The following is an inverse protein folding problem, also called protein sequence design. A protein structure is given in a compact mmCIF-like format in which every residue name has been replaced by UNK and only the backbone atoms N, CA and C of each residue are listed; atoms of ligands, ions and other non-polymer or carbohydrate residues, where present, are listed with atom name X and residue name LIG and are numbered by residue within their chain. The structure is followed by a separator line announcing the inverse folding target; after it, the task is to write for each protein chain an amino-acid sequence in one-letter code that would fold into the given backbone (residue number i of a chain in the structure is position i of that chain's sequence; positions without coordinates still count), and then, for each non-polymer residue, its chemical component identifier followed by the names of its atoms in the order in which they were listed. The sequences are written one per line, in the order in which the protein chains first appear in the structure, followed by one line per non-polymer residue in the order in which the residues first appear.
data_IF_916227292914
#
_entry.id   IF_916227292914
#
_cell.length_a   1.000
_cell.length_b   1.000
_cell.length_c   1.000
_cell.angle_alpha   90.00
_cell.angle_beta   90.00
_cell.angle_gamma   90.00
#
_symmetry.space_group_name_H-M   'P 1'
#
loop_
_entity.id
_entity.type
_entity.pdbx_description
1 polymer ?
#
# COMPACT_ATOMS: atom_id res chain seq x y z
N UNK A 1 15.14 -63.10 -36.95
CA UNK A 1 14.88 -61.93 -36.47
C UNK A 1 14.59 -61.62 -35.68
N UNK A 2 14.69 -61.80 -34.66
CA UNK A 2 15.19 -60.95 -33.06
C UNK A 2 15.51 -59.91 -32.82
N UNK A 3 17.10 -60.15 -33.16
CA UNK A 3 17.72 -59.27 -33.19
C UNK A 3 17.44 -57.76 -34.17
N UNK A 4 16.74 -57.89 -35.42
CA UNK A 4 16.25 -56.82 -35.82
C UNK A 4 15.04 -55.76 -35.22
N UNK A 5 14.00 -57.09 -34.52
CA UNK A 5 13.07 -56.43 -33.25
C UNK A 5 13.38 -55.56 -32.31
N UNK A 6 14.28 -56.23 -31.72
CA UNK A 6 15.57 -55.30 -30.44
C UNK A 6 15.98 -54.63 -30.86
N UNK A 7 16.87 -53.64 -32.37
CA UNK A 7 17.50 -52.68 -32.67
C UNK A 7 16.61 -51.83 -33.47
N UNK A 8 15.24 -52.55 -33.55
CA UNK A 8 14.40 -51.09 -34.13
C UNK A 8 13.63 -50.61 -32.62
N UNK A 9 13.72 -51.78 -31.76
CA UNK A 9 12.55 -51.67 -30.71
C UNK A 9 13.66 -50.15 -29.67
N UNK A 10 15.18 -50.20 -29.31
CA UNK A 10 15.73 -49.72 -28.88
C UNK A 10 15.85 -48.32 -29.46
N UNK A 11 16.25 -48.19 -31.28
CA UNK A 11 15.77 -47.01 -31.50
C UNK A 11 14.77 -46.57 -31.14
N UNK A 12 13.46 -46.57 -31.39
CA UNK A 12 12.36 -46.09 -30.97
C UNK A 12 12.35 -45.27 -29.62
N UNK A 13 13.03 -46.36 -28.51
CA UNK A 13 13.40 -45.68 -26.94
C UNK A 13 13.57 -44.73 -26.85
N UNK A 14 15.45 -44.78 -27.81
CA UNK A 14 16.21 -43.33 -27.41
C UNK A 14 15.72 -42.42 -27.95
N UNK A 15 14.35 -42.67 -29.14
CA UNK A 15 14.16 -41.23 -30.05
C UNK A 15 12.76 -40.78 -28.79
N UNK A 16 12.61 -41.41 -28.23
CA UNK A 16 11.23 -41.33 -27.19
C UNK A 16 12.42 -40.71 -25.64
N UNK A 17 12.81 -40.96 -25.30
CA UNK A 17 13.82 -40.72 -24.33
C UNK A 17 14.76 -39.09 -24.65
N UNK A 18 14.95 -38.50 -25.83
CA UNK A 18 15.68 -37.38 -26.47
C UNK A 18 14.48 -36.61 -26.46
N UNK A 19 12.86 -36.85 -26.86
CA UNK A 19 11.72 -36.39 -26.76
C UNK A 19 11.76 -35.36 -25.68
N UNK A 20 11.63 -36.72 -24.93
CA UNK A 20 11.10 -36.10 -23.30
C UNK A 20 12.25 -35.11 -22.40
N UNK A 21 13.09 -35.80 -22.95
CA UNK A 21 14.58 -35.00 -22.34
C UNK A 21 14.55 -33.86 -22.81
N UNK A 22 13.98 -33.01 -23.87
CA UNK A 22 14.27 -31.88 -24.70
C UNK A 22 12.74 -31.12 -24.02
N UNK A 23 12.07 -31.83 -23.70
CA UNK A 23 10.52 -30.78 -22.93
C UNK A 23 11.14 -30.72 -21.52
N UNK A 24 11.89 -31.81 -20.87
CA UNK A 24 12.25 -31.65 -19.46
C UNK A 24 13.12 -30.36 -19.49
N UNK A 25 13.82 -29.97 -20.24
CA UNK A 25 14.66 -29.00 -20.37
C UNK A 25 13.94 -27.60 -20.71
N UNK A 26 13.25 -27.73 -21.49
CA UNK A 26 12.56 -26.42 -22.13
C UNK A 26 11.41 -26.45 -20.91
N UNK A 27 10.98 -27.02 -20.37
CA UNK A 27 9.87 -26.50 -18.94
C UNK A 27 10.89 -26.40 -17.90
N UNK A 28 12.00 -26.62 -17.71
CA UNK A 28 13.11 -25.94 -16.53
C UNK A 28 13.64 -24.88 -16.76
N UNK A 29 13.99 -24.68 -18.20
CA UNK A 29 14.36 -22.90 -18.92
C UNK A 29 13.15 -21.78 -18.36
N UNK A 30 12.00 -22.61 -18.64
CA UNK A 30 10.71 -21.49 -18.64
C UNK A 30 10.29 -21.55 -17.20
N UNK A 31 10.09 -22.13 -16.62
CA UNK A 31 9.92 -22.25 -14.90
C UNK A 31 10.78 -21.33 -14.12
N UNK A 32 12.19 -21.78 -15.01
CA UNK A 32 13.73 -20.90 -14.12
C UNK A 32 13.39 -19.68 -14.15
N UNK A 33 13.00 -19.17 -15.81
CA UNK A 33 13.00 -17.55 -16.41
C UNK A 33 11.96 -17.00 -15.43
N UNK A 34 10.37 -17.85 -15.31
CA UNK A 34 9.01 -17.20 -14.82
C UNK A 34 9.30 -16.92 -12.83
N UNK A 35 10.98 -18.25 -12.43
CA UNK A 35 10.66 -17.70 -11.11
C UNK A 35 11.85 -16.24 -10.64
N UNK A 36 12.73 -15.84 -11.66
CA UNK A 36 13.14 -14.58 -11.77
C UNK A 36 12.74 -13.43 -11.44
N UNK A 37 11.18 -13.33 -11.65
CA UNK A 37 10.28 -11.78 -11.63
C UNK A 37 9.86 -11.75 -10.29
N UNK A 38 9.64 -13.15 -9.65
CA UNK A 38 8.94 -12.92 -8.08
C UNK A 38 9.64 -12.97 -7.53
N UNK A 39 11.29 -12.61 -7.41
CA UNK A 39 12.23 -12.31 -6.32
C UNK A 39 13.07 -10.85 -6.34
N UNK A 40 12.06 -9.73 -7.34
CA UNK A 40 12.37 -8.27 -7.11
C UNK A 40 11.70 -7.61 -5.61
N UNK A 41 12.82 -6.97 -5.62
CA UNK A 41 12.56 -6.39 -3.81
C UNK A 41 11.60 -6.49 -3.20
N UNK A 42 10.76 -6.12 -1.97
CA UNK A 42 9.23 -6.03 -1.74
C UNK A 42 9.31 -4.15 -2.01
N UNK A 43 8.17 -4.15 -2.48
CA UNK A 43 7.30 -2.62 -2.57
C UNK A 43 7.70 -1.92 -1.92
N UNK A 44 8.43 -0.79 -2.47
CA UNK A 44 9.24 0.41 -1.63
C UNK A 44 7.58 1.38 -0.86
N UNK A 45 7.63 0.86 0.68
CA UNK A 45 6.72 2.17 1.03
C UNK A 45 6.86 3.42 0.93
N UNK A 46 6.89 4.19 -0.25
CA UNK A 46 6.79 5.45 -0.66
C UNK A 46 6.15 6.38 0.49
N UNK A 47 7.17 7.37 1.04
CA UNK A 47 6.31 8.39 2.10
C UNK A 47 5.45 9.03 1.59
N UNK A 48 3.85 8.59 2.18
CA UNK A 48 2.98 9.03 1.22
C UNK A 48 2.20 10.07 2.25
N UNK A 49 1.95 11.55 2.00
CA UNK A 49 1.49 12.52 2.59
C UNK A 49 0.24 13.26 1.71
N UNK A 50 -1.16 12.92 2.94
CA UNK A 50 -2.17 13.08 2.07
C UNK A 50 -2.61 14.94 1.26
N UNK A 51 -2.44 14.62 0.21
CA UNK A 51 -2.87 15.81 0.06
C UNK A 51 -4.54 16.15 -0.44
N UNK A 52 -5.02 17.32 0.27
CA UNK A 52 -6.50 17.31 0.63
C UNK A 52 -6.77 18.69 -0.64
N UNK A 53 -8.18 18.28 -1.61
CA UNK A 53 -8.40 19.32 -2.54
C UNK A 53 -9.57 19.69 -1.41
N UNK A 54 -9.14 20.92 -1.38
CA UNK A 54 -9.89 21.98 -0.92
C UNK A 54 -11.37 22.44 -1.66
N UNK A 55 -11.54 22.63 -3.02
CA UNK A 55 -12.86 23.01 -3.58
C UNK A 55 -13.89 21.61 -3.40
N UNK A 56 -13.14 20.51 -3.41
CA UNK A 56 -13.92 18.95 -3.40
C UNK A 56 -14.98 18.87 -1.95
N UNK A 57 -14.09 19.85 -0.60
CA UNK A 57 -14.32 19.52 0.59
C UNK A 57 -15.29 20.70 0.63
N UNK A 58 -15.01 21.91 0.44
CA UNK A 58 -16.53 22.75 -0.16
C UNK A 58 -17.65 22.51 -0.52
N UNK A 59 -17.55 21.95 -1.74
CA UNK A 59 -19.07 21.65 -2.34
C UNK A 59 -19.55 20.55 -1.39
N UNK A 60 -18.88 19.93 -0.63
CA UNK A 60 -19.36 19.02 0.45
C UNK A 60 -20.56 19.84 1.60
N UNK A 61 -19.26 20.68 2.04
CA UNK A 61 -19.81 21.41 3.46
C UNK A 61 -21.13 22.21 2.78
N UNK A 62 -21.33 22.98 1.62
CA UNK A 62 -22.16 23.87 1.01
C UNK A 62 -23.30 23.19 0.66
N UNK A 63 -23.58 21.92 0.31
CA UNK A 63 -24.51 20.72 -0.22
C UNK A 63 -24.99 20.49 0.67
N UNK A 64 -24.28 19.25 2.22
CA UNK A 64 -24.76 18.67 2.82
C UNK A 64 -25.89 19.19 3.93
N UNK A 65 -27.13 18.57 3.52
CA UNK A 65 -28.16 19.50 4.51
C UNK A 65 -28.40 18.24 5.38
N UNK A 66 -27.74 18.82 6.46
CA UNK A 66 -27.97 17.85 8.35
C UNK A 66 -28.16 16.70 8.07
N UNK A 67 -27.81 15.63 7.99
CA UNK A 67 -27.76 14.24 8.39
C UNK A 67 -26.33 13.22 8.50
N UNK A 68 -25.30 13.88 9.93
CA UNK A 68 -24.42 12.94 9.88
C UNK A 68 -24.44 12.76 11.51
N UNK A 69 -23.79 11.90 11.81
CA UNK A 69 -24.17 11.52 13.31
C UNK A 69 -22.88 12.01 14.42
N UNK A 70 -23.48 12.34 15.31
CA UNK A 70 -23.22 13.75 16.66
C UNK A 70 -22.27 12.43 16.78
N UNK A 71 -20.79 12.60 16.90
CA UNK A 71 -19.53 12.39 17.94
C UNK A 71 -19.67 12.62 19.10
N UNK A 72 -20.00 12.27 20.02
CA UNK A 72 -19.57 12.25 21.42
C UNK A 72 -18.55 12.28 22.22
N UNK A 73 -18.09 13.44 22.96
CA UNK A 73 -16.83 13.50 23.91
C UNK A 73 -16.13 12.51 24.04
N UNK A 74 -14.69 12.80 24.22
CA UNK A 74 -13.79 12.18 24.15
C UNK A 74 -13.41 11.97 25.66
N UNK A 75 -12.93 10.61 26.13
CA UNK A 75 -12.22 10.21 27.57
C UNK A 75 -10.93 10.04 26.98
N UNK A 76 -10.27 10.55 27.02
CA UNK A 76 -8.73 10.74 27.29
C UNK A 76 -7.85 11.12 28.36
N UNK A 77 -6.72 10.41 28.96
CA UNK A 77 -6.35 10.43 30.41
C UNK A 77 -4.84 12.18 30.08
N UNK A 78 -5.21 12.48 30.93
CA UNK A 78 -4.30 13.70 31.35
C UNK A 78 -2.56 13.25 30.82
N UNK A 79 -2.23 13.87 29.72
CA UNK A 79 -0.79 13.86 29.43
C UNK A 79 -0.30 15.53 29.69
N UNK A 80 0.96 15.27 30.55
CA UNK A 80 1.64 16.49 31.00
C UNK A 80 2.97 17.19 30.85
N UNK A 81 2.97 18.16 30.87
CA UNK A 81 3.63 19.49 29.59
C UNK A 81 5.09 19.33 29.59
N UNK A 82 5.86 19.02 28.76
CA UNK A 82 6.92 19.32 28.81
C UNK A 82 7.35 20.71 27.51
N UNK A 83 8.16 21.62 28.42
CA UNK A 83 8.51 22.75 27.27
C UNK A 83 9.84 22.46 26.34
N UNK A 84 9.13 21.70 25.54
CA UNK A 84 10.28 21.57 24.06
C UNK A 84 9.74 22.25 22.58
N UNK A 85 9.88 23.45 22.75
CA UNK A 85 9.44 24.41 21.39
C UNK A 85 8.71 23.43 20.88
N UNK A 86 8.00 22.69 20.75
CA UNK A 86 6.85 22.32 19.22
C UNK A 86 7.08 22.61 18.26
N UNK A 87 7.31 22.14 17.19
CA UNK A 87 8.22 22.11 15.82
C UNK A 87 6.76 22.38 15.10
N UNK A 88 5.53 22.05 15.49
CA UNK A 88 4.04 22.45 14.60
C UNK A 88 3.21 23.57 15.50
N UNK A 89 3.95 24.49 16.28
CA UNK A 89 3.05 25.35 17.42
C UNK A 89 2.52 26.24 16.33
N UNK A 90 3.37 26.72 15.60
CA UNK A 90 2.97 27.84 14.34
C UNK A 90 1.50 27.45 13.62
N UNK A 91 1.35 26.33 13.07
CA UNK A 91 0.52 25.56 12.54
C UNK A 91 -0.94 25.43 13.18
N UNK A 92 -1.01 24.99 14.35
CA UNK A 92 -1.49 25.33 15.81
C UNK A 92 -2.62 26.95 15.89
N UNK A 93 -1.24 27.52 15.64
CA UNK A 93 -1.37 29.09 16.71
C UNK A 93 -2.34 29.89 14.89
N UNK A 94 -2.05 29.67 14.04
CA UNK A 94 -2.67 29.75 12.65
C UNK A 94 -4.05 29.35 12.19
N UNK A 95 -3.87 27.93 12.71
CA UNK A 95 -5.42 27.48 12.89
C UNK A 95 -6.05 28.13 13.97
N UNK A 96 -5.74 28.36 15.05
CA UNK A 96 -6.51 28.94 16.15
C UNK A 96 -7.03 30.94 16.02
N UNK A 97 -5.85 31.26 15.09
CA UNK A 97 -6.22 32.76 14.89
C UNK A 97 -7.49 32.63 13.53
N UNK A 98 -7.37 31.92 12.29
CA UNK A 98 -8.25 31.22 11.58
C UNK A 98 -9.54 31.00 12.05
N UNK A 99 -9.85 30.27 12.93
CA UNK A 99 -11.08 30.10 13.35
C UNK A 99 -11.62 31.07 14.39
N UNK A 100 -10.77 32.01 15.24
CA UNK A 100 -11.14 33.08 15.93
C UNK A 100 -11.59 34.10 15.12
N UNK A 101 -10.61 34.12 13.93
CA UNK A 101 -11.51 35.34 13.18
C UNK A 101 -12.41 35.22 12.63
N UNK A 102 -12.80 33.70 12.40
CA UNK A 102 -14.29 33.03 11.64
C UNK A 102 -15.09 33.29 12.40
N UNK A 103 -14.98 33.31 13.56
CA UNK A 103 -16.28 33.06 14.72
C UNK A 103 -16.09 34.80 15.19
N UNK A 104 -15.76 35.44 15.42
CA UNK A 104 -15.51 37.58 15.35
C UNK A 104 -16.30 37.39 14.12
N UNK A 105 -16.30 37.00 12.73
CA UNK A 105 -16.76 37.67 11.95
C UNK A 105 -18.64 36.94 11.53
N UNK A 106 -18.82 35.94 12.41
CA UNK A 106 -20.11 35.63 12.23
C UNK A 106 -21.04 36.07 12.96
N UNK A 107 -20.86 36.62 13.80
CA UNK A 107 -21.78 37.76 14.99
C UNK A 107 -22.42 36.67 15.98
N UNK A 108 -21.98 35.83 16.09
CA UNK A 108 -22.64 34.86 17.25
C UNK A 108 -21.85 35.56 18.57
N UNK A 109 -22.80 35.25 20.09
CA UNK A 109 -21.68 35.89 21.59
C UNK A 109 -21.12 34.88 22.00
N UNK A 110 -20.46 33.82 20.92
CA UNK A 110 -19.80 32.34 21.15
C UNK A 110 -18.33 32.92 21.50
N UNK A 111 -17.82 33.62 21.95
CA UNK A 111 -16.14 33.53 22.50
C UNK A 111 -15.43 32.22 22.42
N UNK A 112 -14.73 31.78 21.21
CA UNK A 112 -14.27 30.72 21.54
C UNK A 112 -12.76 30.89 22.06
N UNK A 113 -12.29 30.15 23.20
CA UNK A 113 -10.86 30.44 23.57
C UNK A 113 -9.61 29.85 22.52
N UNK A 114 -9.01 30.91 22.34
CA UNK A 114 -7.90 30.83 21.31
C UNK A 114 -7.13 29.20 21.93
N UNK A 115 -6.76 29.11 23.23
CA UNK A 115 -6.30 28.33 23.76
C UNK A 115 -6.50 26.96 23.47
N UNK A 116 -8.07 26.99 23.55
CA UNK A 116 -9.21 25.85 23.79
C UNK A 116 -9.03 25.10 21.99
N UNK A 117 -8.68 25.91 21.65
CA UNK A 117 -8.40 25.93 19.96
C UNK A 117 -7.29 25.54 19.88
N UNK A 118 -6.18 25.80 20.10
CA UNK A 118 -4.75 25.03 19.73
C UNK A 118 -4.90 24.23 20.74
N UNK A 119 -5.13 23.42 21.76
CA UNK A 119 -4.86 22.39 22.16
C UNK A 119 -6.01 21.11 21.65
N UNK A 120 -7.14 21.60 21.09
CA UNK A 120 -7.74 20.44 20.54
C UNK A 120 -7.60 20.12 19.47
N UNK A 121 -6.43 21.08 18.80
CA UNK A 121 -6.13 21.04 16.76
C UNK A 121 -4.81 20.23 17.49
N UNK A 122 -3.70 20.30 18.83
CA UNK A 122 -2.88 19.16 18.79
C UNK A 122 -3.03 17.93 19.11
N UNK A 123 -4.11 17.99 20.49
CA UNK A 123 -5.05 16.88 20.35
C UNK A 123 -4.77 15.51 19.21
N UNK A 124 -5.72 16.33 18.23
CA UNK A 124 -6.30 15.88 16.92
C UNK A 124 -4.49 15.43 15.91
N UNK A 125 -3.77 16.40 15.81
CA UNK A 125 -2.65 16.02 14.68
C UNK A 125 -2.04 15.40 15.75
N UNK A 126 -1.31 15.06 17.32
CA UNK A 126 -0.94 14.01 17.90
C UNK A 126 -1.13 12.70 17.49
N UNK A 127 -2.38 12.44 17.21
CA UNK A 127 -3.08 11.27 17.36
C UNK A 127 -2.48 10.45 16.24
N UNK A 128 -1.96 10.97 15.55
CA UNK A 128 -0.98 10.57 14.10
C UNK A 128 0.91 10.25 14.54
N UNK A 129 1.36 9.73 13.75
CA UNK A 129 2.76 9.55 14.15
C UNK A 129 3.50 11.09 14.09
N UNK A 130 4.90 11.08 14.65
CA UNK A 130 5.69 12.57 14.22
C UNK A 130 5.42 13.27 12.84
N UNK A 131 5.63 12.36 11.62
CA UNK A 131 5.15 12.88 10.52
C UNK A 131 4.05 13.37 10.04
N UNK A 132 3.45 12.59 9.86
CA UNK A 132 1.52 12.79 9.70
C UNK A 132 0.96 13.87 10.56
N UNK A 133 1.41 14.16 11.85
CA UNK A 133 1.26 15.02 12.93
C UNK A 133 1.68 16.91 11.75
N UNK A 134 2.69 16.51 11.84
CA UNK A 134 3.27 18.06 10.85
C UNK A 134 2.22 18.01 9.39
N UNK A 135 2.26 16.92 8.18
CA UNK A 135 1.50 17.22 7.81
C UNK A 135 -0.12 17.76 8.11
N UNK A 136 -0.61 16.95 9.01
CA UNK A 136 -2.05 17.06 9.23
C UNK A 136 -1.88 19.00 10.03
N UNK A 137 -1.12 19.35 10.35
CA UNK A 137 -1.02 20.53 11.19
C UNK A 137 -0.85 21.44 10.15
N UNK A 138 -0.17 21.53 9.10
CA UNK A 138 0.47 22.19 8.06
C UNK A 138 -1.05 22.19 7.69
N UNK A 139 -1.72 21.02 6.97
CA UNK A 139 -2.65 20.64 6.06
C UNK A 139 -3.76 21.55 6.62
N UNK A 140 -4.49 21.28 7.88
CA UNK A 140 -5.33 22.11 8.65
C UNK A 140 -5.16 23.34 8.70
N UNK A 141 -4.07 23.90 8.89
CA UNK A 141 -3.90 25.70 8.91
C UNK A 141 -3.98 26.19 7.64
N UNK A 142 -3.15 25.52 6.25
CA UNK A 142 -3.96 25.92 5.09
C UNK A 142 -5.35 25.91 4.31
N UNK A 143 -6.12 24.98 5.20
CA UNK A 143 -7.51 24.33 4.92
C UNK A 143 -8.31 25.33 5.82
N UNK A 144 -8.50 25.59 6.94
CA UNK A 144 -8.37 26.65 7.91
C UNK A 144 -9.01 27.94 7.04
N UNK A 145 -7.72 28.32 6.96
CA UNK A 145 -7.51 29.44 6.20
C UNK A 145 -8.42 30.12 4.71
N UNK A 146 -8.06 28.83 3.92
CA UNK A 146 -8.93 28.91 2.78
C UNK A 146 -10.48 28.40 2.62
N UNK A 147 -11.10 27.92 4.00
CA UNK A 147 -12.08 27.57 3.93
C UNK A 147 -13.06 28.36 4.93
N UNK A 148 -12.41 29.05 5.88
CA UNK A 148 -13.26 29.92 7.30
C UNK A 148 -13.38 31.24 6.61
N UNK A 149 -12.25 31.46 5.36
CA UNK A 149 -12.48 33.23 5.10
C UNK A 149 -13.22 32.84 3.39
N UNK A 150 -13.57 32.07 3.35
CA UNK A 150 -14.79 31.88 2.07
C UNK A 150 -15.88 32.65 2.14
N UNK A 151 -16.39 33.04 1.39
CA UNK A 151 -17.96 34.29 1.74
C UNK A 151 -18.85 33.28 1.55
N UNK A 152 -19.02 32.60 1.12
CA UNK A 152 -20.07 31.43 1.12
C UNK A 152 -20.32 30.70 2.28
N UNK A 153 -19.15 30.48 3.12
CA UNK A 153 -19.45 29.49 4.50
C UNK A 153 -19.30 30.65 5.34
N UNK A 154 -19.07 32.30 5.46
CA UNK A 154 -19.37 33.19 6.41
C UNK A 154 -20.82 33.20 5.80
N UNK A 155 -21.79 33.36 4.91
CA UNK A 155 -22.97 34.31 4.67
C UNK A 155 -23.53 32.43 5.25
N UNK A 156 -23.42 31.56 4.93
CA UNK A 156 -23.74 30.04 5.73
C UNK A 156 -24.08 30.06 7.28
N UNK A 157 -22.77 30.24 7.56
CA UNK A 157 -22.76 30.68 9.31
C UNK A 157 -23.72 31.73 9.94
N UNK A 158 -23.18 32.87 9.44
CA UNK A 158 -24.22 34.10 9.67
C UNK A 158 -25.82 33.77 9.24
N UNK A 159 -26.25 32.97 8.75
CA UNK A 159 -27.67 32.76 8.44
C UNK A 159 -28.09 31.41 9.15
N UNK A 160 -26.70 30.46 10.28
CA UNK A 160 -27.38 29.36 11.14
C UNK A 160 -26.08 29.78 11.96
N UNK A 161 -25.79 28.13 12.29
CA UNK A 161 -24.54 27.90 13.90
C UNK A 161 -23.46 28.08 13.34
N UNK A 162 -22.67 29.28 13.50
CA UNK A 162 -21.20 29.05 12.88
C UNK A 162 -20.32 28.44 13.70
N UNK A 163 -20.38 27.75 14.73
CA UNK A 163 -19.75 26.71 15.61
C UNK A 163 -20.08 25.51 14.69
N UNK A 164 -21.80 24.87 14.90
CA UNK A 164 -21.98 24.19 13.81
C UNK A 164 -21.54 23.82 12.21
N UNK A 165 -20.95 24.95 11.57
CA UNK A 165 -20.19 24.99 10.42
C UNK A 165 -18.88 24.66 10.28
N UNK A 166 -18.41 25.53 11.56
CA UNK A 166 -16.97 25.28 11.83
C UNK A 166 -16.50 23.88 12.17
N UNK A 167 -17.11 22.97 12.86
CA UNK A 167 -17.42 21.64 13.19
C UNK A 167 -17.55 20.90 11.81
N UNK A 168 -18.50 21.36 10.97
CA UNK A 168 -18.58 20.18 9.61
C UNK A 168 -17.26 20.21 8.58
N UNK A 169 -16.75 21.84 8.76
CA UNK A 169 -15.48 21.94 7.98
C UNK A 169 -14.20 21.31 8.01
N UNK A 170 -14.10 21.17 10.34
CA UNK A 170 -12.73 20.79 10.12
C UNK A 170 -13.12 19.25 10.21
N UNK A 171 -14.45 19.30 10.86
CA UNK A 171 -14.80 17.43 10.72
C UNK A 171 -14.24 16.65 8.84
N UNK A 172 -14.85 17.76 8.14
CA UNK A 172 -14.65 17.04 6.64
C UNK A 172 -13.00 16.82 6.61
N UNK A 173 -12.44 17.57 7.17
CA UNK A 173 -10.89 17.90 6.28
C UNK A 173 -10.52 16.28 7.75
N UNK A 174 -10.96 15.83 8.97
CA UNK A 174 -10.16 14.99 9.62
C UNK A 174 -10.41 14.15 9.19
N UNK A 175 -11.56 13.70 8.65
CA UNK A 175 -12.34 12.44 7.97
C UNK A 175 -11.84 12.46 6.55
N UNK A 176 -10.96 13.49 5.61
CA UNK A 176 -10.60 12.94 4.26
C UNK A 176 -9.45 12.75 4.48
N UNK A 177 -8.46 13.71 5.30
CA UNK A 177 -7.25 13.00 6.01
C UNK A 177 -7.06 11.59 5.69
N UNK A 178 -8.19 11.11 6.95
CA UNK A 178 -8.21 9.75 7.56
C UNK A 178 -8.35 8.65 6.20
N UNK A 179 -9.11 9.11 5.83
CA UNK A 179 -9.82 8.39 4.38
C UNK A 179 -8.26 8.14 3.59
N UNK A 180 -7.79 9.14 3.00
CA UNK A 180 -6.43 8.80 2.42
C UNK A 180 -5.15 8.14 2.90
N UNK A 181 -5.14 8.35 4.05
CA UNK A 181 -4.27 7.27 4.86
C UNK A 181 -4.97 6.19 5.13
N UNK A 182 -5.97 5.51 5.02
CA UNK A 182 -6.89 4.41 5.17
C UNK A 182 -6.25 3.53 3.35
N UNK A 183 -6.76 4.41 2.54
CA UNK A 183 -6.79 3.88 1.07
C UNK A 183 -5.58 3.48 0.89
N UNK A 184 -4.52 4.63 1.13
CA UNK A 184 -3.03 4.29 1.16
C UNK A 184 -2.74 3.00 1.87
N UNK A 185 -3.11 2.78 3.11
CA UNK A 185 -2.84 1.63 3.55
C UNK A 185 -3.29 0.43 3.36
N UNK A 186 -4.42 0.50 2.70
CA UNK A 186 -5.06 -0.62 2.03
C UNK A 186 -4.68 -0.85 1.00
N UNK A 187 -3.96 -0.29 -0.24
CA UNK A 187 -3.35 0.19 -1.46
C UNK A 187 -1.62 -1.14 -1.07
N UNK A 188 -1.06 -0.17 -0.12
CA UNK A 188 0.11 -1.01 0.50
C UNK A 188 -0.08 -2.25 1.10
N UNK A 189 -1.34 -2.60 1.62
CA UNK A 189 -1.46 -3.94 2.10
C UNK A 189 -1.64 -5.00 1.10
N UNK A 190 -2.33 -4.41 0.22
CA UNK A 190 -2.97 -5.00 -1.28
C UNK A 190 -1.89 -5.17 -2.03
N UNK A 191 -0.16 -4.12 -2.38
CA UNK A 191 0.44 -4.67 -2.92
C UNK A 191 1.63 -5.74 -2.04
N UNK A 192 1.14 -5.82 -0.73
CA UNK A 192 2.40 -6.85 -0.11
C UNK A 192 1.53 -7.90 0.12
N UNK A 193 0.46 -8.13 0.03
CA UNK A 193 -0.76 -9.36 -0.38
C UNK A 193 -0.27 -10.15 -1.93
N UNK A 194 -0.05 -9.13 -3.40
CA UNK A 194 0.54 -9.52 -4.15
C UNK A 194 1.89 -9.93 -4.48
N UNK A 195 2.81 -9.28 -3.93
CA UNK A 195 3.73 -9.53 -3.84
C UNK A 195 4.14 -10.90 -2.89
N UNK A 196 3.69 -11.03 -1.99
CA UNK A 196 3.95 -12.08 -1.36
C UNK A 196 3.13 -13.53 -1.92
N UNK A 197 2.30 -13.29 -3.20
CA UNK A 197 1.53 -14.33 -3.84
C UNK A 197 2.78 -14.36 -4.82
N UNK A 198 3.13 -13.27 -5.43
CA UNK A 198 4.59 -13.36 -6.67
C UNK A 198 5.75 -14.43 -6.21
N UNK A 199 5.77 -13.70 -4.74
CA UNK A 199 7.39 -14.79 -3.74
C UNK A 199 6.87 -16.02 -4.05
N UNK A 200 6.04 -16.69 -3.45
CA UNK A 200 5.09 -18.02 -3.54
C UNK A 200 5.15 -18.68 -4.98
N UNK A 201 4.78 -18.10 -5.63
CA UNK A 201 4.41 -18.59 -7.47
C UNK A 201 5.92 -18.64 -7.68
N UNK A 202 6.67 -17.82 -7.44
CA UNK A 202 8.34 -17.89 -8.04
C UNK A 202 9.31 -19.27 -7.43
N UNK A 203 8.87 -19.30 -6.03
CA UNK A 203 9.48 -20.65 -5.02
C UNK A 203 8.74 -21.88 -5.67
N UNK A 204 7.51 -21.97 -6.16
CA UNK A 204 7.20 -22.79 -6.95
C UNK A 204 7.35 -23.87 -8.49
N UNK A 205 7.86 -22.32 -8.80
CA UNK A 205 8.28 -22.23 -10.26
C UNK A 205 9.84 -22.88 -10.30
N UNK A 206 10.65 -22.20 -9.60
CA UNK A 206 12.25 -22.38 -9.13
C UNK A 206 11.74 -24.07 -8.77
N UNK A 207 11.14 -24.99 -7.61
CA UNK A 207 10.87 -25.99 -7.49
C UNK A 207 10.99 -26.83 -8.69
N UNK A 208 9.65 -26.47 -9.43
CA UNK A 208 9.16 -27.35 -10.64
C UNK A 208 10.82 -27.38 -11.61
N UNK A 209 11.26 -26.18 -11.96
CA UNK A 209 12.50 -25.80 -12.65
C UNK A 209 13.26 -27.18 -12.20
N UNK A 210 13.83 -26.95 -10.86
CA UNK A 210 14.91 -27.32 -10.24
C UNK A 210 14.17 -29.27 -10.52
N UNK A 211 13.22 -29.74 -10.26
CA UNK A 211 13.24 -31.14 -10.60
C UNK A 211 13.11 -31.44 -12.02
N UNK A 212 12.78 -30.48 -12.99
CA UNK A 212 12.52 -31.17 -14.24
C UNK A 212 13.87 -31.20 -14.95
N UNK A 213 15.09 -30.34 -14.74
CA UNK A 213 16.29 -29.83 -14.49
C UNK A 213 16.96 -31.46 -14.10
N UNK A 214 16.47 -31.48 -12.79
CA UNK A 214 17.09 -32.81 -12.27
C UNK A 214 17.00 -34.12 -13.01
N UNK A 215 15.71 -34.70 -13.61
CA UNK A 215 15.17 -35.09 -13.85
C UNK A 215 15.77 -35.59 -15.83
N UNK A 216 16.02 -34.58 -16.14
CA UNK A 216 16.84 -34.55 -17.27
C UNK A 216 18.28 -34.84 -17.42
N UNK A 217 18.65 -34.41 -16.10
CA UNK A 217 20.26 -34.79 -16.06
C UNK A 217 20.07 -36.06 -15.80
N UNK A 218 18.85 -36.77 -14.80
CA UNK A 218 19.05 -38.60 -14.70
C UNK A 218 19.08 -38.96 -16.14
N UNK A 219 17.95 -38.80 -16.80
CA UNK A 219 17.81 -38.99 -18.34
C UNK A 219 19.02 -39.33 -18.78
N UNK A 220 19.91 -37.95 -19.49
CA UNK A 220 21.20 -37.74 -19.47
C UNK A 220 22.04 -39.10 -19.35
N UNK A 221 22.00 -39.09 -17.79
CA UNK A 221 23.08 -39.62 -17.62
C UNK A 221 23.14 -41.26 -17.80
N UNK A 222 21.71 -41.62 -17.67
CA UNK A 222 21.48 -43.24 -18.18
C UNK A 222 21.36 -43.42 -19.62
N UNK A 223 21.09 -42.63 -20.64
CA UNK A 223 21.58 -42.40 -21.98
C UNK A 223 23.15 -42.58 -22.33
N UNK A 224 24.03 -42.09 -20.97
CA UNK A 224 25.50 -41.65 -21.34
C UNK A 224 25.46 -43.68 -20.72
N UNK A 225 25.41 -43.81 -19.67
CA UNK A 225 25.87 -45.36 -19.68
C UNK A 225 25.26 -46.21 -20.50
N UNK A 226 23.86 -45.98 -21.09
CA UNK A 226 23.50 -47.46 -21.54
C UNK A 226 24.28 -47.48 -23.31
N UNK A 227 25.36 -46.01 -23.35
CA UNK A 227 25.78 -45.87 -24.45
C UNK A 227 27.23 -46.71 -24.22
N UNK A 228 27.75 -46.41 -23.14
CA UNK A 228 29.22 -47.11 -22.54
C UNK A 228 29.10 -48.37 -22.49
N UNK A 229 28.29 -48.90 -21.57
CA UNK A 229 27.78 -50.43 -21.61
C UNK A 229 27.71 -51.16 -22.92
N UNK A 230 27.35 -50.63 -23.97
CA UNK A 230 27.00 -51.05 -25.02
C UNK A 230 28.51 -50.96 -26.32
N UNK A 231 28.98 -49.77 -26.06
CA UNK A 231 30.47 -49.87 -26.38
C UNK A 231 30.99 -50.94 -26.23
N UNK A 232 31.18 -51.03 -24.56
CA UNK A 232 32.13 -51.94 -24.23
C UNK A 232 31.46 -53.60 -24.36
N UNK A 233 30.31 -53.68 -24.34
CA UNK A 233 30.03 -54.96 -24.86
C UNK A 233 30.45 -55.80 -26.09
N UNK A 234 30.45 -54.05 -26.94
CA UNK A 234 30.98 -54.71 -28.63
C UNK A 234 32.79 -54.80 -28.72
N UNK A 235 33.41 -54.49 -27.77
CA UNK A 235 34.84 -54.88 -27.27
C UNK A 235 35.13 -56.22 -27.15
N UNK A 236 34.28 -56.68 -26.24
CA UNK A 236 34.16 -57.90 -25.63
C UNK A 236 34.04 -59.35 -26.65
N UNK A 237 33.53 -59.08 -27.63
CA UNK A 237 33.19 -60.09 -28.46
C UNK A 237 34.08 -60.21 -29.52
N UNK A 238 35.55 -59.61 -29.69
CA UNK A 238 36.40 -59.83 -30.29
C UNK A 238 37.50 -60.81 -29.99
#
# INVERSE_FOLDING_TARGET
MIQKLENIYLGILRIFVVIVSGILLVSSLFFAVSSLQGFSGPPDAKDFTPEIDKEELKKEIIQKNSNSPRQSSVNSKKQENNPSSDPNQNYYEETADNITSFINSTSTPNSVSRQNVIRVTKQRAESFNSRLTTAYAKGLSNYSGSILSDDKIIEKAKKGDSIKVLNEALGAYHEEFKNQLNEEDDRLAQERLEHRQAQANAATNLYIASGSFAGFLLIVFLSIFIKIERNLRNISIK
#
